data_IF_809519163912
#
_entry.id   IF_809519163912
#
_cell.length_a   1.000
_cell.length_b   1.000
_cell.length_c   1.000
_cell.angle_alpha   90.00
_cell.angle_beta   90.00
_cell.angle_gamma   90.00
#
_symmetry.space_group_name_H-M   'P 1'
#
loop_
_entity.id
_entity.type
_entity.pdbx_description
1 polymer ?
#
# COMPACT_ATOMS: atom_id res chain seq x y z
N UNK A 1 14.73 12.69 -0.84
CA UNK A 1 13.88 13.50 -1.19
C UNK A 1 14.29 14.10 -2.91
N UNK A 2 12.87 14.05 -3.60
CA UNK A 2 13.45 14.02 -4.67
C UNK A 2 12.40 15.18 -5.69
N UNK A 3 11.31 15.40 -4.75
CA UNK A 3 10.23 16.99 -5.03
C UNK A 3 10.57 18.29 -4.44
N UNK A 4 11.58 18.29 -3.69
CA UNK A 4 11.94 19.30 -3.05
C UNK A 4 12.96 20.03 -3.24
N UNK A 5 13.06 21.12 -3.98
CA UNK A 5 14.68 21.94 -4.13
C UNK A 5 14.62 22.89 -3.11
N UNK A 6 16.50 22.69 -2.91
CA UNK A 6 16.90 24.11 -2.74
C UNK A 6 17.28 25.34 -3.57
N UNK A 7 16.82 26.66 -3.42
CA UNK A 7 16.99 27.35 -4.23
C UNK A 7 17.63 28.49 -4.04
N UNK A 8 19.13 29.30 -4.39
CA UNK A 8 20.01 30.05 -4.14
C UNK A 8 19.86 30.88 -3.25
N UNK A 9 18.49 31.33 -2.71
CA UNK A 9 18.43 32.24 -1.30
C UNK A 9 18.34 31.63 -0.20
N UNK A 10 18.37 30.21 -0.45
CA UNK A 10 18.09 28.91 0.84
C UNK A 10 16.51 28.67 1.02
N UNK A 11 15.40 29.35 0.35
CA UNK A 11 14.89 28.58 0.31
C UNK A 11 14.36 27.33 -0.29
N UNK A 12 13.59 26.79 0.16
CA UNK A 12 12.83 25.02 -0.25
C UNK A 12 12.09 25.42 -1.32
N UNK A 13 11.79 24.98 -2.35
CA UNK A 13 10.82 24.72 -3.04
C UNK A 13 9.88 23.52 -3.67
N UNK A 14 8.54 23.27 -3.56
CA UNK A 14 8.14 21.94 -4.07
C UNK A 14 8.52 22.20 -5.42
N UNK A 15 9.03 20.80 -6.58
CA UNK A 15 8.98 20.65 -8.08
C UNK A 15 8.00 19.54 -7.96
N UNK A 16 8.16 19.27 -9.49
CA UNK A 16 7.04 18.01 -10.01
C UNK A 16 5.43 17.58 -9.80
N UNK A 17 4.45 18.55 -10.36
CA UNK A 17 3.28 18.38 -10.65
C UNK A 17 2.47 17.61 -11.59
N UNK A 18 3.52 16.56 -12.03
CA UNK A 18 3.05 15.59 -13.03
C UNK A 18 1.95 14.60 -12.75
N UNK A 19 2.02 14.52 -11.17
CA UNK A 19 0.96 13.75 -10.42
C UNK A 19 -0.27 14.46 -9.85
N UNK A 20 -0.65 15.68 -9.90
CA UNK A 20 -1.54 16.84 -9.33
C UNK A 20 -2.41 16.34 -9.97
N UNK A 21 -3.60 16.06 -8.48
CA UNK A 21 -4.84 16.46 -9.46
C UNK A 21 -5.92 17.04 -8.09
N UNK A 22 -6.81 17.41 -8.85
CA UNK A 22 -7.75 18.10 -8.04
C UNK A 22 -8.86 17.70 -7.87
N UNK A 23 -9.48 16.13 -8.22
CA UNK A 23 -10.38 15.07 -8.08
C UNK A 23 -9.76 14.38 -6.70
N UNK A 24 -11.24 14.33 -5.73
CA UNK A 24 -11.21 13.20 -4.82
C UNK A 24 -11.45 11.89 -5.58
N UNK A 25 -11.01 10.58 -5.78
CA UNK A 25 -10.83 9.57 -5.93
C UNK A 25 -11.88 9.16 -4.96
N UNK A 26 -13.28 8.11 -5.43
CA UNK A 26 -13.98 7.77 -4.80
C UNK A 26 -14.07 6.51 -4.83
N UNK A 27 -13.36 5.36 -4.51
CA UNK A 27 -13.55 3.89 -4.90
C UNK A 27 -14.69 2.94 -4.38
N UNK A 28 -15.72 3.71 -4.65
CA UNK A 28 -16.89 3.11 -4.51
C UNK A 28 -17.32 2.01 -4.94
N UNK A 29 -17.69 1.98 -6.54
CA UNK A 29 -18.09 0.39 -7.34
C UNK A 29 -16.68 -0.06 -7.40
N UNK A 30 -16.94 -1.20 -8.36
CA UNK A 30 -15.74 -2.09 -8.83
C UNK A 30 -14.93 -1.55 -9.97
N UNK A 31 -15.72 -0.81 -10.71
CA UNK A 31 -15.03 -0.08 -11.99
C UNK A 31 -13.95 1.28 -11.46
N UNK A 32 -15.06 2.09 -10.58
CA UNK A 32 -14.32 2.92 -10.07
C UNK A 32 -13.11 3.00 -9.09
N UNK A 33 -12.77 1.29 -8.29
CA UNK A 33 -11.74 0.83 -7.54
C UNK A 33 -10.80 0.15 -9.03
N UNK A 34 -10.77 -0.26 -9.90
CA UNK A 34 -9.66 -0.58 -10.76
C UNK A 34 -8.96 0.68 -11.33
N UNK A 35 -10.09 1.62 -11.60
CA UNK A 35 -9.66 2.96 -12.36
C UNK A 35 -8.42 4.01 -10.92
N UNK A 36 -8.75 3.89 -10.09
CA UNK A 36 -8.57 4.44 -8.70
C UNK A 36 -7.38 3.48 -8.81
N UNK A 37 -6.91 2.35 -8.81
CA UNK A 37 -6.15 1.59 -8.55
C UNK A 37 -4.65 1.51 -9.71
N UNK A 38 -5.11 1.63 -10.93
CA UNK A 38 -4.76 2.25 -11.70
C UNK A 38 -3.55 3.72 -11.92
N UNK A 39 -4.35 4.60 -11.67
CA UNK A 39 -3.83 5.83 -11.10
C UNK A 39 -2.95 5.89 -10.18
N UNK A 40 -3.35 5.14 -9.52
CA UNK A 40 -2.67 5.28 -7.98
C UNK A 40 -0.79 4.39 -8.28
N UNK A 41 -0.80 3.61 -9.32
CA UNK A 41 -0.08 2.71 -9.51
C UNK A 41 1.12 3.34 -10.75
N UNK A 42 0.44 4.17 -11.23
CA UNK A 42 0.79 5.36 -12.21
C UNK A 42 1.51 6.19 -11.78
N UNK A 43 0.96 7.39 -10.55
CA UNK A 43 1.15 8.45 -10.26
C UNK A 43 1.59 8.70 -9.18
N UNK A 44 2.03 7.29 -8.04
CA UNK A 44 1.82 7.44 -6.72
C UNK A 44 3.41 6.86 -6.45
N UNK A 45 4.36 7.04 -5.46
CA UNK A 45 5.04 6.19 -4.97
C UNK A 45 5.05 5.44 -3.78
N UNK A 46 5.13 4.32 -4.05
CA UNK A 46 4.31 3.01 -2.72
C UNK A 46 4.76 3.63 -1.57
N UNK A 47 5.89 3.62 -0.97
CA UNK A 47 6.73 4.26 0.18
C UNK A 47 5.96 5.73 0.39
N UNK A 48 5.49 6.17 -0.07
CA UNK A 48 4.44 7.35 0.39
C UNK A 48 3.17 7.24 0.43
N UNK A 49 2.47 6.04 0.00
CA UNK A 49 1.02 5.95 -0.50
C UNK A 49 0.69 5.80 1.09
N UNK A 50 -0.58 6.56 1.61
CA UNK A 50 -1.23 6.10 2.20
C UNK A 50 -2.22 5.37 2.80
N UNK A 51 -2.59 4.54 3.55
CA UNK A 51 -3.42 3.34 3.69
C UNK A 51 -4.88 3.28 2.93
N UNK A 52 -5.32 4.50 2.38
CA UNK A 52 -6.68 4.51 1.89
C UNK A 52 -6.25 4.50 0.22
N UNK A 53 -4.89 4.77 -0.19
CA UNK A 53 -4.41 4.64 -1.36
C UNK A 53 -3.99 3.08 -1.80
N UNK A 54 -3.59 2.07 0.08
CA UNK A 54 -2.95 0.68 -0.22
C UNK A 54 -4.19 0.02 -0.21
N UNK A 55 -5.19 0.50 0.76
CA UNK A 55 -6.75 -0.41 0.87
C UNK A 55 -8.00 0.44 0.39
N UNK A 56 -8.19 0.04 -1.03
CA UNK A 56 -9.42 0.53 -1.63
C UNK A 56 -10.93 0.17 -1.62
N UNK A 57 -10.70 -1.39 -0.91
CA UNK A 57 -12.11 -1.86 -0.33
C UNK A 57 -12.26 -1.48 1.32
N UNK A 58 -11.62 -0.39 1.92
CA UNK A 58 -11.83 0.47 2.89
C UNK A 58 -13.46 1.71 2.10
N UNK A 59 -13.27 2.16 1.28
CA UNK A 59 -14.24 2.70 0.79
C UNK A 59 -14.06 4.36 1.13
N UNK A 60 -12.89 4.77 1.79
CA UNK A 60 -12.51 6.25 1.82
C UNK A 60 -12.02 6.69 0.45
N UNK A 61 -12.73 8.20 0.26
CA UNK A 61 -11.79 9.11 -0.54
C UNK A 61 -10.22 9.03 -0.26
N UNK A 62 -10.09 9.42 -2.10
CA UNK A 62 -8.36 9.51 -2.10
C UNK A 62 -8.25 11.18 -1.84
N UNK A 63 -7.77 12.16 -1.18
CA UNK A 63 -7.95 13.66 -1.48
C UNK A 63 -6.62 13.57 -0.65
N UNK A 64 -7.05 15.29 -0.16
CA UNK A 64 -5.74 16.17 0.29
C UNK A 64 -5.43 15.02 1.67
N UNK A 65 -5.91 14.50 2.67
CA UNK A 65 -5.57 13.99 4.02
C UNK A 65 -4.19 12.52 3.36
N UNK A 66 -4.07 12.27 2.03
CA UNK A 66 -2.98 11.41 1.74
C UNK A 66 -1.96 12.34 1.11
N UNK A 67 -2.32 13.37 1.39
CA UNK A 67 -0.60 14.02 1.23
C UNK A 67 0.07 14.53 2.48
N UNK A 68 -1.08 14.55 3.37
CA UNK A 68 -0.76 14.75 4.83
C UNK A 68 0.13 13.69 5.39
N UNK A 69 -0.08 12.46 4.71
CA UNK A 69 0.20 11.16 5.37
C UNK A 69 1.93 11.11 4.80
N UNK A 70 2.35 11.48 3.20
CA UNK A 70 2.93 11.75 2.59
C UNK A 70 4.14 12.66 3.11
N UNK A 71 3.68 13.95 3.61
CA UNK A 71 4.02 14.96 4.50
C UNK A 71 5.26 14.09 5.64
N UNK A 72 4.60 13.24 6.52
CA UNK A 72 4.60 12.45 7.25
C UNK A 72 6.31 11.53 7.25
N UNK A 73 5.31 10.78 6.35
CA UNK A 73 6.74 10.28 5.47
C UNK A 73 7.81 11.16 4.63
N UNK A 74 7.79 11.98 4.01
CA UNK A 74 8.68 12.88 4.28
C UNK A 74 9.84 13.63 5.42
N UNK A 75 8.96 14.08 6.71
CA UNK A 75 9.85 14.32 7.95
C UNK A 75 10.27 13.44 8.59
N UNK A 76 9.51 12.32 8.20
CA UNK A 76 10.68 11.17 9.42
C UNK A 76 11.82 10.65 7.87
N UNK A 77 11.65 10.73 6.79
CA UNK A 77 13.03 10.43 5.77
C UNK A 77 13.46 12.05 6.19
N UNK A 78 13.54 13.10 6.21
CA UNK A 78 14.59 14.19 6.41
C UNK A 78 15.17 13.78 7.74
N UNK A 79 14.20 13.27 8.85
CA UNK A 79 15.17 13.20 10.15
C UNK A 79 16.08 11.69 9.98
N UNK A 80 16.21 10.92 9.43
CA UNK A 80 16.13 9.69 9.37
C UNK A 80 16.99 8.84 8.27
N UNK A 81 17.21 9.71 7.40
CA UNK A 81 17.48 9.20 5.96
C UNK A 81 16.58 8.09 5.44
N UNK A 82 16.15 7.42 5.99
CA UNK A 82 15.08 5.88 6.04
C UNK A 82 13.67 6.57 5.54
N UNK A 83 12.62 5.45 5.28
CA UNK A 83 11.44 5.73 5.14
C UNK A 83 10.44 4.52 6.53
N UNK A 84 9.60 4.98 6.81
CA UNK A 84 8.99 4.72 8.08
C UNK A 84 8.49 3.11 8.30
N UNK A 85 8.42 2.65 6.56
CA UNK A 85 7.25 1.23 6.19
C UNK A 85 7.69 0.62 4.93
N UNK A 86 9.52 0.89 4.63
CA UNK A 86 10.05 0.87 3.61
C UNK A 86 8.68 0.78 2.30
N UNK A 87 8.68 -0.55 2.02
CA UNK A 87 7.80 -0.85 1.02
C UNK A 87 6.77 -1.93 1.81
N UNK A 88 6.08 -2.05 2.87
CA UNK A 88 5.46 -2.93 3.37
C UNK A 88 3.50 -2.10 3.73
N UNK A 89 2.84 -2.91 2.55
CA UNK A 89 1.89 -2.26 2.56
C UNK A 89 0.94 -2.60 3.69
N UNK A 90 1.25 -3.79 4.47
CA UNK A 90 0.61 -4.28 5.65
C UNK A 90 1.05 -3.29 7.05
N UNK A 91 2.34 -2.84 6.98
CA UNK A 91 3.06 -2.06 7.75
C UNK A 91 2.33 -0.60 7.57
N UNK A 92 1.98 0.04 6.34
CA UNK A 92 1.28 0.96 6.03
C UNK A 92 -0.21 1.07 6.42
N UNK A 93 -0.75 -0.05 6.50
CA UNK A 93 -2.18 -0.19 6.64
C UNK A 93 -2.75 0.38 8.66
N UNK A 94 -1.43 -0.83 8.76
CA UNK A 94 -1.36 -0.69 10.89
C UNK A 94 -1.28 0.54 10.89
N UNK A 95 -0.39 1.52 10.25
CA UNK A 95 0.48 2.74 10.78
C UNK A 95 1.10 2.60 11.90
N UNK A 96 2.32 1.06 11.42
CA UNK A 96 3.06 1.33 12.79
C UNK A 96 4.57 1.32 12.31
N UNK A 97 5.05 2.41 12.76
CA UNK A 97 6.50 2.70 12.83
C UNK A 97 7.05 3.09 13.61
N UNK A 98 8.20 2.75 14.22
CA UNK A 98 9.23 2.76 14.73
C UNK A 98 10.07 4.69 15.06
N UNK A 99 10.36 5.08 15.77
CA UNK A 99 11.51 6.32 15.91
C UNK A 99 12.64 5.74 16.76
N UNK A 100 13.95 5.62 16.06
CA UNK A 100 15.14 5.20 17.10
C UNK A 100 15.47 5.44 17.99
N UNK A 101 16.03 4.72 18.94
CA UNK A 101 16.31 4.93 20.04
C UNK A 101 17.21 6.49 20.50
N UNK A 102 18.23 6.62 19.86
CA UNK A 102 19.30 7.46 19.41
C UNK A 102 19.16 8.68 18.95
N UNK A 103 17.59 9.12 18.83
CA UNK A 103 17.07 10.34 17.74
C UNK A 103 17.75 10.92 18.49
N UNK A 104 18.45 11.77 17.66
CA UNK A 104 19.07 13.43 17.88
C UNK A 104 17.39 14.45 18.30
N UNK A 105 16.36 14.36 17.42
CA UNK A 105 15.26 15.08 17.16
C UNK A 105 14.81 15.23 18.40
N UNK A 106 13.73 16.47 18.65
CA UNK A 106 13.06 16.73 19.68
C UNK A 106 11.84 15.58 19.44
N UNK A 107 11.09 15.38 20.90
CA UNK A 107 10.00 14.91 21.07
C UNK A 107 9.12 15.54 20.34
N UNK A 108 8.96 16.78 20.09
CA UNK A 108 8.03 17.51 18.99
C UNK A 108 7.75 16.93 18.07
N UNK A 109 9.03 17.07 17.29
CA UNK A 109 8.95 16.38 15.79
C UNK A 109 8.91 15.35 16.22
N UNK A 110 9.47 13.87 16.97
CA UNK A 110 8.51 12.82 16.97
C UNK A 110 6.86 12.44 17.07
N UNK A 111 6.74 13.66 17.65
CA UNK A 111 4.83 13.64 18.36
C UNK A 111 3.40 14.01 16.62
N UNK A 112 4.92 14.92 16.12
CA UNK A 112 4.15 15.76 14.93
C UNK A 112 4.37 14.59 13.44
N UNK A 113 5.50 13.81 13.93
CA UNK A 113 5.45 12.03 12.27
C UNK A 113 4.43 11.62 12.90
N UNK A 114 4.38 11.11 14.20
CA UNK A 114 2.87 10.72 14.26
C UNK A 114 1.63 10.84 14.30
N UNK A 115 1.16 12.19 14.43
CA UNK A 115 0.28 12.70 14.29
C UNK A 115 0.02 12.81 12.50
N UNK A 116 0.71 13.16 11.87
CA UNK A 116 0.63 13.01 10.61
C UNK A 116 0.44 11.46 9.97
N UNK A 117 1.05 10.94 10.33
CA UNK A 117 0.87 9.33 10.11
C UNK A 117 -0.10 8.51 10.75
N UNK A 118 -1.26 9.40 10.51
CA UNK A 118 -2.78 8.94 11.69
C UNK A 118 -3.21 7.84 10.45
N UNK A 119 -3.66 6.84 10.70
CA UNK A 119 -4.04 5.33 9.45
C UNK A 119 -5.63 6.36 8.78
N UNK A 120 -6.65 6.64 9.85
CA UNK A 120 -7.44 7.01 9.36
C UNK A 120 -7.33 8.47 8.89
N UNK A 121 -7.97 8.84 7.74
CA UNK A 121 -8.10 9.75 6.90
C UNK A 121 -8.87 10.92 7.29
N UNK A 122 -10.29 10.78 7.92
CA UNK A 122 -10.63 11.02 8.91
C UNK A 122 -9.99 12.02 10.30
N UNK A 123 -9.44 11.27 11.00
CA UNK A 123 -9.11 11.59 12.20
C UNK A 123 -7.32 12.15 11.49
N UNK A 124 -6.83 11.98 10.54
CA UNK A 124 -5.64 12.99 10.47
C UNK A 124 -5.45 14.24 10.11
N UNK A 125 -4.65 15.31 10.75
CA UNK A 125 -4.67 16.41 10.70
C UNK A 125 -4.83 17.28 9.23
N UNK A 126 -5.06 18.08 9.17
CA UNK A 126 -5.13 19.22 7.60
C UNK A 126 -3.71 20.19 8.08
N UNK A 127 -3.29 20.52 6.84
CA UNK A 127 -1.93 21.23 6.54
C UNK A 127 -1.85 22.11 7.58
N UNK A 128 -3.33 22.99 8.11
CA UNK A 128 -3.12 23.98 9.02
C UNK A 128 -2.83 23.78 10.68
N UNK A 129 -3.58 22.47 10.94
CA UNK A 129 -3.03 22.11 12.21
C UNK A 129 -1.51 21.41 11.68
N UNK A 130 -0.86 20.78 11.22
CA UNK A 130 0.44 20.30 10.71
C UNK A 130 1.03 21.46 10.83
N UNK A 131 1.01 22.54 9.78
CA UNK A 131 1.48 23.49 10.08
C UNK A 131 1.60 24.65 11.53
N UNK A 132 0.71 24.56 12.39
CA UNK A 132 0.52 25.27 13.63
C UNK A 132 2.01 24.84 14.12
N UNK A 133 1.73 23.32 14.63
CA UNK A 133 2.95 22.43 15.09
C UNK A 133 4.58 22.98 14.43
N UNK A 134 4.32 22.67 13.19
CA UNK A 134 5.94 22.74 12.74
C UNK A 134 6.14 23.56 13.10
N UNK A 135 5.72 25.56 12.58
CA UNK A 135 6.12 26.56 12.67
C UNK A 135 6.28 27.11 14.27
N UNK A 136 5.51 26.26 15.63
CA UNK A 136 5.38 26.49 16.44
C UNK A 136 6.87 25.84 17.02
N UNK A 137 7.14 24.75 16.62
CA UNK A 137 8.64 23.97 17.26
C UNK A 137 9.81 24.72 16.37
N UNK A 138 9.85 25.82 15.65
CA UNK A 138 10.82 26.89 14.85
C UNK A 138 10.69 27.80 15.71
N UNK A 139 9.48 28.39 16.25
CA UNK A 139 9.48 29.77 17.06
C UNK A 139 8.93 30.77 16.44
N UNK A 140 8.51 30.25 14.96
CA UNK A 140 7.71 30.66 14.64
C UNK A 140 6.55 30.87 13.97
N UNK A 141 5.59 32.43 13.77
CA UNK A 141 3.87 32.32 13.58
C UNK A 141 3.99 31.19 12.34
N UNK A 142 2.58 30.67 12.45
CA UNK A 142 1.91 29.54 11.39
C UNK A 142 1.53 30.77 10.22
N UNK A 143 2.56 30.48 9.37
CA UNK A 143 1.54 31.64 8.04
C UNK A 143 0.15 30.80 7.38
N UNK A 144 -0.01 29.75 7.50
CA UNK A 144 -0.86 29.13 6.67
C UNK A 144 -2.28 29.76 7.37
N UNK A 145 -3.35 30.25 6.22
CA UNK A 145 -5.16 30.19 7.16
C UNK A 145 -5.66 28.84 7.25
N UNK A 146 -6.14 29.11 8.61
CA UNK A 146 -7.34 28.09 8.81
C UNK A 146 -8.43 27.98 8.03
N UNK A 147 -8.42 27.85 6.57
CA UNK A 147 -9.32 27.18 5.70
C UNK A 147 -10.62 26.78 6.17
N UNK A 148 -10.41 25.63 6.87
CA UNK A 148 -11.45 24.11 7.50
C UNK A 148 -12.04 24.49 8.87
N UNK A 149 -11.46 25.59 9.59
CA UNK A 149 -11.73 26.03 10.99
C UNK A 149 -11.65 24.82 11.50
N UNK A 150 -10.16 24.32 11.98
CA UNK A 150 -9.99 23.13 12.27
C UNK A 150 -9.85 23.35 14.02
N UNK A 151 -9.87 22.75 14.58
CA UNK A 151 -9.25 22.41 16.23
C UNK A 151 -7.54 22.54 16.70
N UNK A 152 -7.04 23.49 16.92
CA UNK A 152 -6.19 22.52 17.35
C UNK A 152 -5.70 21.84 18.65
N UNK A 153 -5.33 20.30 18.98
CA UNK A 153 -5.29 19.82 19.77
C UNK A 153 -4.37 20.23 20.73
N UNK A 154 -4.56 20.08 22.04
CA UNK A 154 -3.83 20.27 23.37
C UNK A 154 -2.74 19.56 23.21
N UNK A 155 -2.06 18.29 22.70
CA UNK A 155 -1.03 17.60 22.86
C UNK A 155 -1.41 16.95 21.41
N UNK A 156 -0.16 16.52 21.23
CA UNK A 156 0.01 15.67 20.13
C UNK A 156 -0.01 14.46 20.47
N UNK A 157 -0.14 13.41 19.74
CA UNK A 157 0.13 11.79 20.21
C UNK A 157 1.05 11.16 20.15
N UNK A 158 2.12 10.35 20.82
CA UNK A 158 3.73 10.22 21.41
C UNK A 158 3.78 8.90 20.33
N UNK A 159 4.70 8.84 19.37
CA UNK A 159 5.28 7.40 18.67
C UNK A 159 5.36 6.45 19.73
N UNK A 160 5.72 5.40 19.28
CA UNK A 160 6.02 4.42 19.95
C UNK A 160 7.64 3.90 19.46
N UNK A 161 8.27 3.80 20.30
CA UNK A 161 9.96 3.53 20.94
C UNK A 161 9.57 1.83 20.80
N UNK A 162 11.44 2.18 19.79
CA UNK A 162 11.77 0.99 19.55
C UNK A 162 11.61 -0.50 21.02
N UNK A 163 12.22 0.09 21.87
CA UNK A 163 12.33 -0.97 23.00
C UNK A 163 10.88 -1.91 23.12
N UNK A 164 9.39 -1.06 22.74
CA UNK A 164 8.80 -1.89 23.02
C UNK A 164 8.06 -2.79 22.23
N UNK A 165 8.62 -2.85 21.54
CA UNK A 165 8.48 -3.71 19.97
C UNK A 165 9.45 -5.03 20.15
N UNK A 166 8.72 -6.06 20.35
CA UNK A 166 9.67 -7.54 20.28
C UNK A 166 10.13 -7.65 18.99
N UNK A 167 11.69 -8.03 19.40
CA UNK A 167 12.75 -7.85 18.29
C UNK A 167 12.38 -9.50 16.79
N UNK A 168 11.25 -9.81 17.24
CA UNK A 168 10.79 -11.09 16.31
C UNK A 168 10.27 -10.48 14.81
N UNK A 169 9.84 -9.82 14.66
CA UNK A 169 9.01 -8.94 13.40
C UNK A 169 10.08 -8.32 12.75
N UNK A 170 11.40 -7.77 12.68
CA UNK A 170 12.09 -7.25 11.95
C UNK A 170 13.04 -7.77 11.24
N UNK A 171 13.48 -9.29 11.69
CA UNK A 171 14.61 -9.98 10.77
C UNK A 171 14.58 -11.18 10.12
N UNK A 172 13.25 -11.00 9.47
CA UNK A 172 12.34 -11.33 8.57
C UNK A 172 13.21 -11.06 6.66
N UNK A 173 13.68 -9.86 6.73
CA UNK A 173 13.46 -9.17 5.39
C UNK A 173 15.35 -8.83 5.50
N UNK A 174 16.15 -9.84 5.90
CA UNK A 174 17.50 -9.18 5.39
C UNK A 174 18.55 -10.48 6.47
N UNK A 175 19.01 -11.50 5.78
CA UNK A 175 19.91 -12.13 5.52
C UNK A 175 19.90 -13.91 5.30
N UNK A 176 20.19 -14.39 4.32
CA UNK A 176 20.52 -15.40 3.95
C UNK A 176 22.42 -15.73 4.24
N UNK A 177 22.31 -16.31 5.24
CA UNK A 177 23.80 -17.22 5.64
C UNK A 177 25.11 -16.91 5.48
N UNK A 178 25.47 -17.13 6.52
CA UNK A 178 27.24 -17.48 6.41
C UNK A 178 27.47 -18.17 8.05
N UNK A 179 27.78 -19.30 7.82
CA UNK A 179 28.12 -20.64 8.61
C UNK A 179 27.73 -21.72 8.58
N UNK A 180 28.16 -22.43 7.59
CA UNK A 180 28.38 -24.08 7.67
C UNK A 180 28.60 -24.63 9.26
N UNK A 181 29.42 -25.86 9.14
CA UNK A 181 29.39 -26.86 8.74
C UNK A 181 28.39 -28.48 8.59
N UNK A 182 28.49 -29.23 7.43
CA UNK A 182 29.47 -30.22 7.46
C UNK A 182 28.75 -30.91 5.54
N UNK A 183 29.57 -31.05 4.76
CA UNK A 183 30.00 -32.65 3.95
C UNK A 183 28.88 -32.68 2.99
N UNK A 184 29.14 -32.40 1.30
CA UNK A 184 29.50 -33.67 0.78
C UNK A 184 30.00 -32.46 -0.39
N UNK A 185 31.07 -32.46 -1.18
CA UNK A 185 31.72 -31.98 -2.44
C UNK A 185 31.75 -32.79 -3.50
N UNK A 186 30.94 -32.42 -4.65
CA UNK A 186 31.33 -32.58 -5.73
C UNK A 186 31.28 -31.59 -6.70
N UNK A 187 32.45 -31.05 -7.33
CA UNK A 187 33.23 -30.69 -8.26
C UNK A 187 33.04 -29.23 -9.67
N UNK A 188 33.96 -28.49 -9.31
CA UNK A 188 33.39 -26.66 -9.65
C UNK A 188 32.94 -26.99 -11.59
N UNK A 189 31.63 -26.10 -11.89
CA UNK A 189 32.00 -25.94 -13.14
C UNK A 189 32.11 -24.56 -13.16
N UNK A 190 32.83 -23.86 -14.18
CA UNK A 190 33.49 -22.51 -14.41
C UNK A 190 32.07 -22.09 -15.20
N UNK A 191 32.02 -20.37 -14.53
CA UNK A 191 31.17 -19.79 -15.53
C UNK A 191 32.14 -19.00 -16.22
N UNK A 192 32.02 -18.74 -17.87
CA UNK A 192 32.90 -18.04 -18.88
C UNK A 192 32.58 -16.55 -18.32
N UNK A 193 33.53 -15.42 -18.64
CA UNK A 193 33.44 -13.77 -18.20
C UNK A 193 33.38 -13.87 -19.72
N UNK A 194 32.60 -12.54 -19.82
CA UNK A 194 31.89 -11.88 -21.16
C UNK A 194 32.28 -10.28 -20.96
N UNK A 195 33.31 -9.61 -21.49
CA UNK A 195 33.10 -8.28 -21.54
C UNK A 195 31.88 -7.47 -21.51
N UNK A 196 32.46 -6.27 -21.03
CA UNK A 196 31.90 -4.72 -21.03
C UNK A 196 31.58 -4.71 -22.80
N UNK A 197 30.09 -4.01 -22.65
CA UNK A 197 29.96 -2.90 -23.69
C UNK A 197 28.86 -1.96 -23.55
N UNK A 198 29.10 -0.82 -23.18
CA UNK A 198 28.23 0.36 -23.53
C UNK A 198 27.54 0.61 -24.80
N UNK A 199 26.28 0.43 -24.66
CA UNK A 199 25.79 1.47 -25.96
C UNK A 199 25.48 3.41 -25.27
N UNK A 200 25.21 4.00 -25.99
CA UNK A 200 24.71 5.69 -25.99
C UNK A 200 23.18 6.35 -25.84
N UNK A 201 22.88 7.32 -25.14
CA UNK A 201 22.00 7.65 -25.58
C UNK A 201 20.80 7.98 -26.44
N UNK A 202 19.57 7.53 -26.43
CA UNK A 202 18.93 7.94 -27.66
C UNK A 202 17.68 9.42 -27.14
N UNK A 203 17.37 10.53 -28.35
CA UNK A 203 17.36 11.93 -27.99
C UNK A 203 15.73 12.05 -27.56
N UNK A 204 15.68 12.83 -26.95
CA UNK A 204 14.66 13.79 -26.32
C UNK A 204 13.25 13.85 -27.69
N UNK A 205 11.97 13.85 -27.37
CA UNK A 205 11.03 14.23 -27.90
C UNK A 205 11.00 15.61 -27.39
N UNK A 206 10.68 16.86 -28.39
CA UNK A 206 10.60 17.95 -28.07
C UNK A 206 8.57 17.87 -28.01
N UNK A 207 8.34 18.95 -27.21
CA UNK A 207 6.32 19.08 -27.04
C UNK A 207 5.90 19.72 -28.40
N UNK A 208 5.58 18.97 -29.24
CA UNK A 208 4.20 19.55 -30.49
C UNK A 208 2.84 20.14 -29.18
N UNK A 209 2.75 21.61 -29.88
CA UNK A 209 1.27 22.17 -29.73
C UNK A 209 0.07 21.75 -29.89
N UNK A 210 -0.67 22.17 -28.86
CA UNK A 210 -2.21 21.95 -28.76
C UNK A 210 -2.80 21.00 -28.17
N UNK A 211 -3.36 21.06 -26.83
CA UNK A 211 -4.64 20.53 -26.30
C UNK A 211 -5.30 21.70 -25.86
N UNK A 212 -6.58 21.37 -26.28
CA UNK A 212 -7.53 22.47 -26.44
C UNK A 212 -8.01 23.03 -24.89
N UNK A 213 -8.77 24.34 -24.83
CA UNK A 213 -8.92 25.01 -23.42
C UNK A 213 -10.71 24.56 -23.47
N UNK A 214 -10.75 23.61 -22.24
CA UNK A 214 -12.02 23.87 -21.87
C UNK A 214 -12.31 24.13 -20.96
N UNK A 215 -13.03 25.28 -20.94
CA UNK A 215 -14.22 26.26 -20.19
C UNK A 215 -14.54 25.74 -18.97
N UNK A 216 -13.74 26.31 -17.79
CA UNK A 216 -14.77 26.26 -16.45
C UNK A 216 -15.94 27.31 -16.07
N UNK A 217 -16.88 25.69 -16.16
CA UNK A 217 -18.10 26.48 -15.52
C UNK A 217 -18.39 25.86 -13.87
N UNK A 218 -17.98 26.96 -13.36
CA UNK A 218 -18.53 27.43 -11.84
C UNK A 218 -20.20 26.97 -11.85
N UNK A 219 -19.92 25.92 -10.59
CA UNK A 219 -21.39 25.25 -9.94
C UNK A 219 -20.22 25.26 -8.96
N UNK A 220 -21.18 26.02 -7.74
CA UNK A 220 -20.50 26.67 -6.07
C UNK A 220 -21.76 25.46 -5.50
N UNK A 221 -20.87 24.85 -4.25
CA UNK A 221 -21.47 24.48 -3.43
C UNK A 221 -22.85 23.37 -2.76
N UNK A 222 -22.10 22.20 -2.81
CA UNK A 222 -23.00 21.30 -1.93
C UNK A 222 -22.46 20.75 -1.16
N UNK A 223 -21.94 20.95 0.35
CA UNK A 223 -21.76 20.09 1.52
C UNK A 223 -22.42 20.20 2.38
N UNK A 224 -23.64 19.49 2.80
CA UNK A 224 -24.45 19.09 4.45
C UNK A 224 -24.44 17.97 4.53
N UNK A 225 -23.48 17.89 5.91
CA UNK A 225 -24.30 17.02 7.09
C UNK A 225 -24.93 15.95 7.27
N UNK A 226 -24.56 14.98 7.63
CA UNK A 226 -25.28 13.53 7.69
C UNK A 226 -24.92 13.09 9.00
N UNK A 227 -25.39 13.29 10.29
CA UNK A 227 -25.25 12.83 11.44
C UNK A 227 -26.84 13.54 12.12
N UNK A 228 -27.92 12.81 12.77
CA UNK A 228 -28.34 13.55 13.76
C UNK A 228 -29.99 13.13 14.26
N UNK A 229 -30.20 12.02 14.56
CA UNK A 229 -31.61 11.75 14.74
C UNK A 229 -32.05 13.02 16.26
N UNK A 230 -33.86 13.15 16.15
CA UNK A 230 -34.44 13.19 16.81
C UNK A 230 -36.14 14.18 16.59
N UNK A 231 -37.04 13.46 16.48
CA UNK A 231 -38.57 13.99 16.44
C UNK A 231 -38.63 14.57 17.93
N UNK A 232 -38.93 15.71 18.24
CA UNK A 232 -39.21 15.85 19.63
C UNK A 232 -40.18 17.07 19.17
N UNK A 233 -41.42 17.14 19.61
CA UNK A 233 -42.73 17.34 19.54
C UNK A 233 -43.15 18.61 20.55
N UNK A 234 -43.99 19.48 19.94
CA UNK A 234 -43.94 20.54 20.85
C UNK A 234 -44.47 20.26 21.96
N UNK A 235 -45.21 20.90 23.33
CA UNK A 235 -45.71 21.77 23.59
C UNK A 235 -45.07 22.63 24.73
N UNK A 236 -45.83 23.93 24.66
CA UNK A 236 -45.96 25.77 25.43
C UNK A 236 -46.44 25.20 26.84
N UNK A 237 -46.38 26.13 28.12
CA UNK A 237 -47.17 26.76 28.24
C UNK A 237 -46.69 27.16 29.90
N UNK A 238 -46.49 28.38 30.45
CA UNK A 238 -46.36 28.66 31.95
C UNK A 238 -46.85 28.11 32.86
N UNK A 239 -45.64 28.18 33.63
CA UNK A 239 -45.96 28.45 35.34
C UNK A 239 -47.50 29.16 35.85
N UNK A 240 -47.58 28.17 36.84
CA UNK A 240 -47.88 29.08 38.55
C UNK A 240 -49.42 28.22 39.47
N UNK A 241 -49.03 28.15 40.70
CA UNK A 241 -48.80 26.90 41.64
C UNK A 241 -50.08 26.57 41.83
N UNK A 242 -49.40 25.77 42.94
CA UNK A 242 -50.25 25.59 44.79
C UNK A 242 -51.19 24.38 45.37
N UNK A 243 -50.18 23.89 45.97
CA UNK A 243 -50.75 23.09 47.27
C UNK A 243 -51.53 21.51 47.42
N UNK A 244 -51.01 20.28 48.28
CA UNK A 244 -50.95 19.73 49.34
C UNK A 244 -51.32 18.04 48.74
N UNK A 245 -50.30 17.95 50.10
CA UNK A 245 -49.94 16.12 50.36
C UNK A 245 -51.69 15.59 50.77
N UNK A 246 -51.51 14.09 50.18
CA UNK A 246 -51.41 13.11 50.82
C UNK A 246 -52.00 11.65 49.92
N UNK A 247 -51.75 10.53 50.62
CA UNK A 247 -51.80 9.20 50.02
C UNK A 247 -49.99 9.22 49.33
N UNK A 248 -49.90 8.09 49.81
CA UNK A 248 -48.40 6.97 50.05
C UNK A 248 -49.14 5.89 50.87
N UNK A 249 -49.68 4.67 50.08
CA UNK A 249 -49.48 3.71 50.16
C UNK A 249 -50.25 2.75 49.68
N UNK A 250 -50.23 2.69 48.41
CA UNK A 250 -50.59 1.56 47.60
C UNK A 250 -49.77 0.54 46.65
N UNK A 251 -48.12 1.75 46.31
CA UNK A 251 -47.36 1.32 45.50
C UNK A 251 -46.17 -0.19 45.35
N UNK A 252 -46.14 -0.41 46.39
CA UNK A 252 -45.40 -1.53 46.17
C UNK A 252 -45.49 -3.04 45.56
N UNK A 253 -46.47 -3.04 45.48
CA UNK A 253 -47.08 -4.63 44.75
C UNK A 253 -46.97 -4.30 43.33
N UNK A 254 -47.04 -3.51 42.90
CA UNK A 254 -46.81 -3.13 41.32
C UNK A 254 -45.44 -2.57 40.92
N UNK A 255 -44.80 -2.23 41.72
CA UNK A 255 -43.20 -1.99 41.82
C UNK A 255 -42.67 -3.64 41.47
N UNK A 256 -42.93 -4.27 42.75
CA UNK A 256 -42.83 -5.32 42.58
C UNK A 256 -42.82 -6.76 41.18
N UNK A 257 -44.19 -6.22 40.95
CA UNK A 257 -44.20 -7.36 39.64
C UNK A 257 -43.46 -6.37 38.33
N UNK A 258 -43.69 -5.18 38.15
CA UNK A 258 -42.72 -4.17 36.99
C UNK A 258 -41.35 -4.74 37.37
N UNK A 259 -40.83 -5.05 38.06
CA UNK A 259 -39.61 -5.35 38.47
C UNK A 259 -39.22 -6.92 38.28
N UNK A 260 -40.17 -7.58 38.39
CA UNK A 260 -40.00 -9.34 37.75
C UNK A 260 -40.23 -8.93 36.55
N UNK A 261 -41.45 -8.60 35.97
CA UNK A 261 -41.73 -8.28 34.19
C UNK A 261 -40.09 -7.88 33.20
N UNK A 262 -39.31 -6.52 34.45
CA UNK A 262 -38.02 -6.47 33.52
C UNK A 262 -36.87 -7.41 33.45
N UNK A 263 -36.87 -7.84 34.87
CA UNK A 263 -36.03 -9.09 35.17
C UNK A 263 -36.58 -10.06 33.44
N UNK A 264 -37.47 -10.32 33.51
CA UNK A 264 -37.70 -11.66 32.56
C UNK A 264 -37.51 -10.81 31.09
N UNK A 265 -37.83 -9.62 30.45
CA UNK A 265 -37.35 -9.36 29.44
C UNK A 265 -35.64 -9.05 29.54
N UNK A 266 -35.00 -8.28 30.27
CA UNK A 266 -33.57 -8.80 30.24
C UNK A 266 -33.03 -10.57 29.87
N UNK A 267 -33.54 -11.46 30.75
CA UNK A 267 -33.56 -12.64 30.66
C UNK A 267 -33.13 -12.90 29.02
N UNK A 268 -34.51 -12.48 28.09
CA UNK A 268 -34.81 -13.09 26.95
C UNK A 268 -33.76 -12.34 25.82
N UNK A 269 -33.47 -11.08 25.83
CA UNK A 269 -32.52 -10.06 25.64
C UNK A 269 -31.41 -10.94 25.63
N UNK A 270 -30.35 -11.16 26.97
CA UNK A 270 -29.25 -11.49 26.99
C UNK A 270 -29.21 -12.81 26.62
N UNK A 271 -30.27 -13.81 26.28
CA UNK A 271 -30.40 -15.01 25.63
C UNK A 271 -30.65 -14.85 23.86
N UNK A 272 -31.18 -14.16 23.57
CA UNK A 272 -31.16 -13.96 22.01
C UNK A 272 -29.93 -12.75 21.31
N UNK A 273 -28.83 -11.97 22.51
CA UNK A 273 -27.37 -11.43 22.44
C UNK A 273 -26.51 -13.29 22.14
N UNK A 274 -27.10 -14.03 23.78
CA UNK A 274 -25.57 -14.80 23.06
C UNK A 274 -26.46 -15.89 21.70
N UNK A 275 -27.47 -16.10 21.44
CA UNK A 275 -27.84 -16.64 20.45
C UNK A 275 -27.10 -16.32 19.13
N UNK A 276 -27.27 -14.89 18.72
CA UNK A 276 -26.73 -14.16 17.90
C UNK A 276 -24.79 -13.84 17.74
N UNK A 277 -24.38 -13.84 19.09
CA UNK A 277 -23.13 -14.20 19.14
C UNK A 277 -22.79 -15.51 18.53
N UNK A 278 -23.38 -16.58 19.04
CA UNK A 278 -22.94 -17.62 18.32
C UNK A 278 -22.94 -17.70 17.16
N UNK A 279 -24.28 -17.39 16.22
CA UNK A 279 -24.27 -17.37 15.24
C UNK A 279 -23.28 -16.63 14.28
N UNK A 280 -22.85 -15.33 14.72
CA UNK A 280 -21.49 -14.32 14.37
C UNK A 280 -20.68 -15.19 13.89
N UNK A 281 -20.06 -16.28 15.69
CA UNK A 281 -19.17 -17.01 14.92
C UNK A 281 -19.11 -18.32 14.05
N UNK A 282 -20.07 -18.66 14.11
CA UNK A 282 -20.02 -19.53 13.08
C UNK A 282 -20.15 -19.37 11.99
N UNK A 283 -20.38 -17.77 11.14
CA UNK A 283 -20.08 -17.45 9.83
C UNK A 283 -18.83 -16.85 9.37
N UNK A 284 -18.58 -16.88 10.66
CA UNK A 284 -16.88 -16.08 10.57
C UNK A 284 -15.81 -17.57 10.50
N UNK A 285 -16.39 -18.96 10.95
CA UNK A 285 -15.70 -19.84 10.52
C UNK A 285 -15.71 -20.61 9.53
N UNK A 286 -16.86 -20.28 9.01
CA UNK A 286 -17.53 -20.73 7.48
C UNK A 286 -16.93 -19.60 6.33
N UNK A 287 -16.53 -18.51 6.89
CA UNK A 287 -15.74 -17.75 5.85
C UNK A 287 -14.21 -17.90 5.85
N UNK A 288 -13.81 -18.33 7.35
CA UNK A 288 -12.40 -18.89 7.15
C UNK A 288 -12.77 -20.11 6.58
N UNK A 289 -12.99 -21.22 5.95
CA UNK A 289 -13.28 -22.25 5.73
C UNK A 289 -12.85 -21.78 4.38
N UNK A 290 -14.24 -21.67 3.72
CA UNK A 290 -13.82 -20.74 2.17
C UNK A 290 -12.70 -20.26 1.77
N UNK A 291 -12.45 -19.31 2.77
CA UNK A 291 -10.90 -18.54 1.99
C UNK A 291 -9.90 -19.99 2.09
N UNK A 292 -9.56 -20.50 3.16
CA UNK A 292 -8.85 -21.98 3.15
C UNK A 292 -8.70 -22.80 2.03
N UNK A 293 -10.24 -22.45 1.45
CA UNK A 293 -10.38 -23.88 0.13
C UNK A 293 -10.21 -22.71 -1.15
N UNK A 294 -10.37 -21.43 -1.26
CA UNK A 294 -9.93 -20.53 -1.94
C UNK A 294 -8.52 -20.46 -2.07
N UNK A 295 -7.48 -20.37 -1.05
CA UNK A 295 -6.34 -20.15 -0.84
C UNK A 295 -5.46 -22.07 -2.01
N UNK A 296 -6.70 -22.99 -1.02
CA UNK A 296 -6.16 -24.40 -1.99
C UNK A 296 -6.08 -24.51 -3.53
N UNK A 297 -6.96 -24.38 -3.49
CA UNK A 297 -7.24 -23.74 -5.35
C UNK A 297 -6.41 -23.27 -6.26
N UNK A 298 -6.14 -21.82 -5.34
CA UNK A 298 -4.82 -21.12 -6.08
C UNK A 298 -3.22 -22.00 -6.37
N UNK A 299 -3.50 -22.78 -4.86
CA UNK A 299 -2.11 -23.60 -4.77
C UNK A 299 -1.79 -24.67 -5.52
N UNK A 300 -2.94 -25.08 -5.90
CA UNK A 300 -2.83 -26.25 -7.19
C UNK A 300 -2.73 -25.54 -8.46
N UNK A 301 -3.50 -24.49 -9.01
CA UNK A 301 -3.33 -24.01 -10.44
C UNK A 301 -1.64 -23.48 -10.24
N UNK A 302 -1.51 -23.01 -9.58
CA UNK A 302 0.24 -22.63 -9.80
C UNK A 302 1.03 -23.97 -9.62
N UNK A 303 0.59 -24.93 -8.73
CA UNK A 303 1.80 -26.51 -9.29
C UNK A 303 1.31 -27.00 -10.63
N UNK A 304 0.11 -26.53 -11.23
CA UNK A 304 -0.14 -27.24 -12.40
C UNK A 304 0.36 -26.25 -13.44
N UNK A 305 0.41 -25.09 -13.51
CA UNK A 305 1.06 -24.00 -14.23
C UNK A 305 2.87 -23.87 -14.25
N UNK A 306 3.46 -24.29 -13.19
CA UNK A 306 4.83 -24.83 -13.07
C UNK A 306 5.42 -26.09 -13.83
N UNK A 307 3.97 -27.20 -13.21
CA UNK A 307 4.47 -28.27 -14.80
C UNK A 307 4.48 -28.65 -15.55
N UNK A 308 3.54 -27.76 -16.27
CA UNK A 308 2.96 -27.70 -18.02
C UNK A 308 4.71 -26.16 -18.11
N UNK A 309 5.21 -25.70 -17.23
CA UNK A 309 6.36 -24.74 -18.09
C UNK A 309 7.45 -25.45 -17.67
N UNK A 310 7.74 -26.75 -16.95
CA UNK A 310 8.80 -27.33 -16.94
C UNK A 310 8.49 -28.59 -18.30
N UNK A 311 7.35 -28.87 -18.71
CA UNK A 311 7.21 -30.01 -19.71
C UNK A 311 7.63 -28.60 -21.22
N UNK A 312 7.40 -27.80 -21.03
CA UNK A 312 7.58 -27.27 -22.05
C UNK A 312 9.17 -26.83 -22.48
N UNK A 313 9.52 -26.09 -21.00
CA UNK A 313 11.35 -26.15 -21.37
C UNK A 313 12.02 -27.54 -21.92
N UNK A 314 11.07 -28.81 -20.77
CA UNK A 314 12.31 -29.52 -21.74
C UNK A 314 11.50 -30.02 -23.47
N UNK A 315 10.55 -30.05 -23.81
CA UNK A 315 10.65 -30.22 -25.23
C UNK A 315 11.20 -29.00 -26.16
N UNK A 316 11.59 -27.72 -25.25
CA UNK A 316 12.53 -26.61 -26.40
C UNK A 316 14.33 -27.61 -25.82
N UNK A 317 14.29 -28.04 -25.16
CA UNK A 317 15.92 -28.70 -24.93
C UNK A 317 15.64 -29.50 -26.33
N UNK A 318 14.65 -30.67 -26.31
CA UNK A 318 14.84 -31.50 -26.95
C UNK A 318 15.10 -31.20 -29.04
N UNK A 319 13.96 -29.87 -28.68
CA UNK A 319 14.09 -29.56 -29.98
C UNK A 319 15.51 -29.13 -30.22
N UNK A 320 16.15 -27.82 -29.14
CA UNK A 320 17.85 -27.54 -29.45
C UNK A 320 18.88 -28.97 -29.75
N UNK A 321 18.40 -29.67 -29.18
CA UNK A 321 19.38 -31.17 -29.57
C UNK A 321 19.00 -31.69 -30.78
N UNK A 322 17.68 -31.85 -31.44
CA UNK A 322 17.70 -31.91 -32.51
C UNK A 322 18.03 -30.77 -33.80
N UNK A 323 17.95 -29.79 -33.51
CA UNK A 323 18.64 -29.10 -34.47
C UNK A 323 20.02 -28.81 -34.45
N UNK A 324 20.98 -29.22 -33.01
CA UNK A 324 22.18 -28.95 -33.11
C UNK A 324 22.91 -30.55 -33.90
N UNK A 325 22.34 -31.69 -33.77
CA UNK A 325 22.32 -33.16 -34.68
C UNK A 325 22.24 -32.51 -35.58
N UNK A 326 20.82 -31.80 -36.47
CA UNK A 326 20.99 -31.84 -37.89
C UNK A 326 22.07 -31.09 -38.58
N UNK A 327 22.13 -29.79 -37.56
CA UNK A 327 23.48 -28.95 -38.42
C UNK A 327 24.76 -29.80 -38.22
N UNK A 328 25.18 -31.19 -37.48
CA UNK A 328 26.58 -31.29 -37.37
C UNK A 328 26.48 -32.13 -38.47
N UNK A 329 25.23 -32.84 -38.88
CA UNK A 329 25.05 -33.80 -39.86
C UNK A 329 25.56 -33.06 -41.22
N UNK A 330 24.71 -31.63 -41.50
CA UNK A 330 25.06 -30.74 -42.50
C UNK A 330 26.35 -30.72 -42.81
N UNK A 331 27.38 -29.92 -41.28
CA UNK A 331 29.03 -29.86 -41.64
C UNK A 331 29.55 -31.18 -41.83
N UNK A 332 29.35 -32.35 -41.33
CA UNK A 332 30.23 -33.63 -41.86
C UNK A 332 29.57 -33.52 -43.96
N UNK A 333 28.45 -33.10 -44.20
CA UNK A 333 27.93 -33.49 -45.32
C UNK A 333 29.13 -32.48 -46.54
N UNK A 334 29.48 -31.36 -45.89
CA UNK A 334 29.71 -29.95 -46.83
C UNK A 334 31.13 -30.26 -46.54
N UNK A 335 31.81 -31.37 -45.71
CA UNK A 335 33.31 -31.67 -45.51
C UNK A 335 33.48 -32.85 -46.03
N UNK A 336 32.67 -33.80 -46.43
CA UNK A 336 32.90 -35.03 -47.51
C UNK A 336 32.99 -34.36 -49.14
N UNK A 337 32.04 -33.27 -49.41
CA UNK A 337 31.54 -32.94 -50.52
C UNK A 337 33.21 -31.80 -50.81
N UNK A 338 33.49 -31.18 -49.79
CA UNK A 338 34.92 -30.42 -49.98
C UNK A 338 36.39 -31.47 -49.84
N UNK A 339 36.11 -32.25 -49.60
CA UNK A 339 37.03 -33.85 -49.35
C UNK A 339 36.80 -34.33 -51.00
N UNK A 340 35.67 -34.61 -51.67
CA UNK A 340 35.56 -35.15 -52.54
C UNK A 340 35.75 -34.38 -54.30
N UNK A 341 35.95 -32.55 -53.89
CA UNK A 341 36.17 -31.95 -54.89
C UNK A 341 37.79 -31.79 -54.87
N UNK A 342 38.44 -31.74 -53.39
CA UNK A 342 40.13 -31.92 -53.21
C UNK A 342 40.69 -32.90 -54.12
N UNK A 343 39.85 -34.25 -54.13
CA UNK A 343 40.71 -35.42 -54.65
C UNK A 343 40.45 -35.79 -56.02
N UNK A 344 39.11 -34.82 -56.64
CA UNK A 344 39.08 -34.83 -58.10
C UNK A 344 39.90 -33.83 -58.32
N UNK A 345 40.15 -32.81 -57.95
CA UNK A 345 41.47 -31.42 -58.12
C UNK A 345 42.83 -32.16 -58.46
N UNK A 346 43.28 -32.99 -57.52
CA UNK A 346 44.08 -33.87 -57.48
C UNK A 346 44.28 -34.46 -58.74
N UNK A 347 43.56 -35.57 -58.55
CA UNK A 347 43.26 -36.24 -60.09
C UNK A 347 43.18 -35.91 -61.16
N UNK A 348 42.92 -34.48 -61.55
CA UNK A 348 42.67 -33.69 -62.73
C UNK A 348 44.67 -32.94 -62.53
N UNK A 349 44.76 -32.68 -61.47
CA UNK A 349 46.50 -32.31 -61.62
C UNK A 349 47.43 -33.33 -62.04
N UNK A 350 47.31 -34.23 -61.50
CA UNK A 350 47.88 -35.82 -61.75
C UNK A 350 47.94 -36.22 -63.45
N UNK A 351 46.73 -36.32 -64.14
CA UNK A 351 46.55 -36.17 -65.53
C UNK A 351 47.28 -35.16 -66.13
N UNK A 352 47.28 -34.44 -66.13
CA UNK A 352 48.05 -33.10 -66.39
C UNK A 352 49.28 -33.13 -66.45
N UNK A 353 49.70 -33.82 -65.69
CA UNK A 353 51.22 -33.76 -65.44
C UNK A 353 51.91 -34.84 -66.64
N UNK A 354 50.98 -36.12 -66.76
CA UNK A 354 50.93 -37.01 -67.82
C UNK A 354 50.91 -36.87 -69.52
N UNK A 355 50.30 -35.79 -69.92
CA UNK A 355 50.60 -35.18 -71.12
C UNK A 355 51.64 -34.06 -71.57
#
# INVERSE_FOLDING_TARGET
>A
VENVLLRDSGDFVLCDFGSATCEVAQPSTAASRQRVEEEIAKYTTLSYRSPEMVNLFMGKPIGPPADIWALGCLLYKLCFFDLPFGESTLAIQNGEFTIPDESKYSKDVHCLIRYMLEPNPDLRPDIYQVAHFAFAAKGASNPVDNLRNSRIPNQLPSPLSRIFYPREAQLKAGQLSAGGPTETSITPRKRPQGKLSLPQPRPRPQPTQQVPLFRILHHEKTYMSILGLSRAAKSTSTVQPATNSTVVQQSTAEQQRAAQQQQLIRQQQLQQEQVQQQNAQQLLLQQHQQLKQQQNQQQQLQQQQNQQQQLQQQQNQQQQLNQQQLQQQQQLQQQMLLQQQMEQQQQMYLQIQQQ
#
